data_IF_038760965037
#
_entry.id   IF_038760965037
#
_cell.length_a   1.000
_cell.length_b   1.000
_cell.length_c   1.000
_cell.angle_alpha   90.00
_cell.angle_beta   90.00
_cell.angle_gamma   90.00
#
_symmetry.space_group_name_H-M   'P 1'
#
loop_
_entity.id
_entity.type
_entity.pdbx_description
1 polymer ?
#
# COMPACT_ATOMS: atom_id res chain seq x y z
N UNK A 1 6.27 -4.27 -26.86
CA UNK A 1 5.02 -4.29 -25.77
C UNK A 1 5.04 -3.20 -24.91
N UNK A 2 3.93 -2.51 -24.94
CA UNK A 2 3.89 -0.82 -24.29
C UNK A 2 3.54 -1.29 -22.37
N UNK A 3 4.66 -0.53 -22.18
CA UNK A 3 4.45 -0.43 -20.54
C UNK A 3 3.09 0.70 -20.03
N UNK A 4 2.70 -0.09 -19.27
CA UNK A 4 1.53 0.31 -18.69
C UNK A 4 1.61 0.63 -17.02
N UNK A 5 2.19 2.45 -17.25
CA UNK A 5 2.15 2.93 -15.96
C UNK A 5 1.16 2.99 -14.88
N UNK A 6 -0.24 3.86 -15.94
CA UNK A 6 -1.06 4.29 -14.91
C UNK A 6 -2.24 3.32 -14.72
N UNK A 7 -2.69 3.32 -13.49
CA UNK A 7 -3.58 2.03 -12.40
C UNK A 7 -4.54 2.77 -12.63
N UNK A 8 -5.62 2.39 -13.27
CA UNK A 8 -7.19 2.51 -13.41
C UNK A 8 -7.75 3.30 -11.62
N UNK A 9 -7.91 2.36 -11.07
CA UNK A 9 -7.89 3.01 -9.83
C UNK A 9 -7.24 2.74 -8.35
N UNK A 10 -7.70 3.34 -7.17
CA UNK A 10 -6.55 4.03 -6.30
C UNK A 10 -6.61 1.73 -5.66
N UNK A 11 -7.58 1.05 -5.39
CA UNK A 11 -7.20 -0.24 -5.16
C UNK A 11 -6.55 -0.97 -6.30
N UNK A 12 -6.35 -0.47 -7.38
CA UNK A 12 -5.75 -1.18 -8.50
C UNK A 12 -4.21 -0.73 -8.33
N UNK A 13 -3.66 0.19 -7.77
CA UNK A 13 -2.46 1.01 -7.59
C UNK A 13 -1.57 0.15 -6.60
N UNK A 14 -2.59 0.38 -5.26
CA UNK A 14 -2.27 -0.58 -3.94
C UNK A 14 -1.68 -1.43 -4.03
N UNK A 15 -2.82 -2.14 -5.06
CA UNK A 15 -2.49 -3.99 -5.62
C UNK A 15 -1.32 -3.60 -6.22
N UNK A 16 -1.66 -3.57 -7.36
CA UNK A 16 0.15 -3.57 -8.20
C UNK A 16 1.16 -3.40 -7.32
N UNK A 17 1.30 -2.79 -6.64
CA UNK A 17 2.55 -1.74 -5.57
C UNK A 17 3.02 -2.86 -4.70
N UNK A 18 1.86 -3.15 -3.67
CA UNK A 18 1.81 -4.31 -2.70
C UNK A 18 2.13 -5.67 -3.60
N UNK A 19 1.91 -6.14 -4.47
CA UNK A 19 2.02 -7.44 -5.41
C UNK A 19 2.34 -7.78 -6.24
N UNK A 20 2.81 -6.54 -7.24
CA UNK A 20 3.89 -6.81 -8.28
C UNK A 20 5.40 -6.32 -8.03
N UNK A 21 5.37 -5.15 -7.15
CA UNK A 21 6.75 -4.86 -6.84
C UNK A 21 7.48 -5.13 -5.28
N UNK A 22 6.71 -5.06 -4.15
CA UNK A 22 7.06 -4.77 -2.97
C UNK A 22 7.73 -6.51 -2.89
N UNK A 23 7.21 -7.63 -3.39
CA UNK A 23 7.06 -8.94 -2.85
C UNK A 23 8.34 -9.56 -3.71
N UNK A 24 8.43 -8.31 -5.15
CA UNK A 24 9.36 -9.38 -6.20
C UNK A 24 11.23 -7.75 -5.58
N UNK A 25 11.10 -7.36 -4.38
CA UNK A 25 12.33 -6.69 -3.88
C UNK A 25 12.51 -5.05 -4.49
N UNK A 26 11.20 -4.29 -5.00
CA UNK A 26 11.15 -3.20 -5.59
C UNK A 26 11.10 -2.44 -4.02
N UNK A 27 12.45 -2.17 -3.45
CA UNK A 27 12.03 -1.58 -1.82
C UNK A 27 12.80 -0.19 -1.82
N UNK A 28 13.54 0.13 -2.80
CA UNK A 28 13.53 1.30 -2.82
C UNK A 28 12.98 2.57 -4.11
N UNK A 29 12.73 3.55 -3.47
CA UNK A 29 11.16 4.75 -4.06
C UNK A 29 12.14 5.75 -4.05
N UNK A 30 10.64 6.43 -4.99
CA UNK A 30 11.08 8.09 -4.95
C UNK A 30 9.01 8.24 -5.28
N UNK A 31 8.13 8.91 -4.50
CA UNK A 31 6.80 9.28 -4.66
C UNK A 31 6.65 10.77 -4.65
N UNK A 32 5.90 11.00 -5.24
CA UNK A 32 5.81 12.34 -5.43
C UNK A 32 3.81 13.11 -6.24
N UNK A 33 3.58 14.08 -6.23
CA UNK A 33 2.39 14.37 -7.03
C UNK A 33 3.00 15.56 -7.93
N UNK A 34 2.37 15.14 -9.05
CA UNK A 34 2.70 16.07 -10.34
C UNK A 34 1.90 17.11 -9.85
N UNK A 35 2.45 18.70 -10.53
CA UNK A 35 1.78 19.77 -9.87
C UNK A 35 0.70 19.94 -11.16
N UNK A 36 0.01 21.01 -10.42
CA UNK A 36 -1.47 21.44 -11.83
C UNK A 36 -0.52 21.80 -13.08
N UNK A 37 -1.65 21.53 -14.44
CA UNK A 37 -1.15 22.24 -15.58
C UNK A 37 0.22 21.38 -16.39
N UNK A 38 0.56 20.91 -15.65
CA UNK A 38 1.33 19.45 -16.17
C UNK A 38 0.93 18.22 -17.37
N UNK A 39 1.43 18.41 -18.13
CA UNK A 39 0.98 17.17 -19.25
C UNK A 39 1.58 15.87 -18.71
N UNK A 40 0.53 15.23 -18.17
CA UNK A 40 1.02 13.62 -17.66
C UNK A 40 1.51 12.74 -18.51
N UNK A 41 1.08 12.85 -19.68
CA UNK A 41 1.10 11.30 -20.40
C UNK A 41 2.72 11.44 -20.98
N UNK A 42 3.20 13.31 -21.17
CA UNK A 42 4.50 13.45 -22.01
C UNK A 42 5.52 13.13 -21.08
N UNK A 43 4.71 13.54 -19.50
CA UNK A 43 6.08 12.83 -18.37
C UNK A 43 6.12 11.65 -17.93
N UNK A 44 5.06 11.25 -18.21
CA UNK A 44 5.08 9.52 -18.10
C UNK A 44 6.18 8.73 -19.22
N UNK A 45 6.09 9.46 -20.23
CA UNK A 45 6.91 8.91 -21.19
C UNK A 45 8.64 9.20 -21.03
N UNK A 46 8.60 10.21 -20.72
CA UNK A 46 9.95 10.88 -19.90
C UNK A 46 10.39 10.29 -18.97
N UNK A 47 9.98 9.81 -17.94
CA UNK A 47 10.57 8.98 -17.18
C UNK A 47 11.03 7.59 -17.07
N UNK A 48 9.45 7.06 -18.28
CA UNK A 48 10.25 5.77 -18.79
C UNK A 48 11.08 5.53 -19.51
N UNK A 49 11.76 6.54 -20.35
CA UNK A 49 12.48 6.58 -20.88
C UNK A 49 13.73 7.07 -20.84
N UNK A 50 13.95 8.02 -19.51
CA UNK A 50 14.99 8.30 -18.77
C UNK A 50 15.43 7.04 -17.90
N UNK A 51 14.79 6.39 -17.71
CA UNK A 51 15.01 5.60 -16.32
C UNK A 51 15.36 4.30 -16.97
N UNK A 52 14.76 3.59 -18.48
CA UNK A 52 15.01 2.78 -19.03
C UNK A 52 13.79 1.54 -18.32
N UNK A 53 12.88 1.95 -18.07
CA UNK A 53 11.98 1.16 -17.54
C UNK A 53 10.91 0.11 -18.22
N UNK A 54 10.54 -0.07 -19.61
CA UNK A 54 10.15 -0.32 -21.06
C UNK A 54 10.75 -1.58 -21.52
N UNK A 55 11.39 -2.35 -20.53
CA UNK A 55 12.32 -3.57 -20.57
C UNK A 55 11.88 -5.05 -20.36
N UNK A 56 11.91 -5.91 -21.32
CA UNK A 56 11.07 -7.35 -21.16
C UNK A 56 11.62 -7.75 -20.18
N UNK A 57 11.11 -8.83 -19.36
CA UNK A 57 11.25 -9.78 -18.41
C UNK A 57 12.08 -10.20 -18.30
N UNK A 58 12.72 -10.88 -19.77
CA UNK A 58 13.84 -11.63 -19.77
C UNK A 58 15.40 -10.19 -19.93
N UNK A 59 15.59 -8.91 -20.01
CA UNK A 59 15.75 -8.20 -19.99
C UNK A 59 16.06 -7.96 -18.19
N UNK A 60 14.97 -7.59 -17.68
CA UNK A 60 14.98 -7.29 -16.34
C UNK A 60 15.72 -8.89 -15.45
N UNK A 61 15.56 -10.24 -15.99
CA UNK A 61 15.88 -11.13 -15.42
C UNK A 61 17.91 -11.08 -15.78
N UNK A 62 18.15 -11.16 -17.03
CA UNK A 62 19.59 -10.57 -17.48
C UNK A 62 20.94 -9.35 -16.53
N UNK A 63 19.70 -8.41 -16.17
CA UNK A 63 20.06 -7.02 -15.45
C UNK A 63 20.67 -7.94 -14.00
N UNK A 64 19.76 -8.38 -13.17
CA UNK A 64 19.47 -8.55 -12.18
C UNK A 64 20.79 -9.64 -11.98
N UNK A 65 20.69 -11.00 -12.90
CA UNK A 65 22.23 -11.27 -12.80
C UNK A 65 23.62 -10.45 -12.68
N UNK A 66 23.30 -9.65 -13.48
CA UNK A 66 24.82 -8.57 -13.56
C UNK A 66 24.46 -7.36 -12.13
N UNK A 67 23.94 -7.61 -11.48
CA UNK A 67 23.98 -6.91 -10.17
C UNK A 67 23.29 -5.25 -10.12
N UNK A 68 22.60 -4.99 -11.63
CA UNK A 68 22.06 -3.78 -12.20
C UNK A 68 20.86 -4.07 -11.32
N UNK A 69 19.92 -2.96 -11.21
CA UNK A 69 18.71 -2.72 -10.89
C UNK A 69 17.59 -2.69 -11.99
N UNK A 70 16.78 -3.07 -11.90
CA UNK A 70 15.23 -3.17 -12.43
C UNK A 70 14.77 -2.26 -12.21
N UNK A 71 13.86 -0.88 -12.43
CA UNK A 71 12.93 0.04 -12.98
C UNK A 71 11.59 -0.17 -12.21
N UNK A 72 10.41 0.21 -12.02
CA UNK A 72 9.22 0.47 -12.06
C UNK A 72 8.54 1.95 -12.35
N UNK A 73 7.75 1.92 -13.03
CA UNK A 73 6.90 3.16 -12.52
C UNK A 73 5.38 2.88 -12.50
N UNK A 74 4.62 3.50 -11.80
CA UNK A 74 3.66 3.56 -11.24
C UNK A 74 3.13 5.41 -11.09
N UNK A 75 1.87 5.61 -11.80
CA UNK A 75 0.70 6.36 -11.41
C UNK A 75 -0.88 6.16 -11.15
N UNK A 76 -1.72 6.88 -10.31
CA UNK A 76 -2.67 7.12 -9.95
C UNK A 76 -3.18 8.07 -10.13
N UNK A 77 -3.98 9.15 -11.02
CA UNK A 77 -4.26 10.58 -11.02
C UNK A 77 -2.54 11.42 -11.53
N UNK A 78 -2.38 12.09 -10.45
CA UNK A 78 -1.48 13.10 -10.28
C UNK A 78 -0.52 12.58 -9.03
N UNK A 79 -0.56 11.48 -8.78
CA UNK A 79 0.60 10.52 -7.66
C UNK A 79 1.09 9.65 -8.35
N UNK A 80 2.42 9.50 -8.11
CA UNK A 80 3.65 8.70 -8.71
C UNK A 80 4.34 8.24 -7.76
N UNK A 81 4.86 6.82 -8.05
CA UNK A 81 6.44 6.15 -6.96
C UNK A 81 6.78 5.77 -8.89
N UNK A 82 8.33 5.90 -8.56
CA UNK A 82 9.20 5.66 -9.46
C UNK A 82 9.92 4.36 -8.09
N UNK A 83 10.19 2.92 -8.16
CA UNK A 83 10.84 2.22 -7.34
C UNK A 83 11.78 1.26 -8.11
N UNK A 84 13.04 0.43 -7.58
CA UNK A 84 14.18 0.20 -7.91
C UNK A 84 13.94 -0.90 -7.13
N UNK A 85 14.40 -2.33 -7.12
CA UNK A 85 15.21 -2.99 -6.94
C UNK A 85 16.65 -2.79 -6.31
N UNK A 86 17.53 -3.38 -5.62
CA UNK A 86 18.71 -3.58 -5.32
C UNK A 86 19.48 -3.61 -6.77
N UNK A 87 20.67 -2.97 -6.65
CA UNK A 87 21.35 -2.88 -7.99
C UNK A 87 22.06 -1.73 -8.22
N UNK A 88 23.27 -1.70 -9.22
CA UNK A 88 23.77 -0.51 -9.92
C UNK A 88 22.90 0.34 -10.76
N UNK A 89 22.37 1.70 -10.83
CA UNK A 89 21.49 2.27 -11.15
C UNK A 89 21.55 3.68 -11.67
N UNK A 90 21.64 4.37 -12.41
CA UNK A 90 21.69 6.02 -12.14
C UNK A 90 20.64 6.84 -11.63
N UNK A 91 19.22 5.92 -11.35
CA UNK A 91 18.55 6.62 -10.43
C UNK A 91 18.91 6.93 -8.68
N UNK A 92 19.79 6.09 -8.44
CA UNK A 92 20.32 5.86 -6.79
C UNK A 92 20.80 7.01 -6.85
N UNK A 93 21.83 7.96 -7.56
CA UNK A 93 22.77 9.09 -7.67
C UNK A 93 21.77 10.24 -7.97
N UNK A 94 20.97 10.21 -9.12
CA UNK A 94 20.31 11.44 -9.26
C UNK A 94 18.64 12.03 -8.20
N UNK A 95 18.67 10.61 -7.85
CA UNK A 95 17.08 10.44 -6.99
C UNK A 95 17.37 10.56 -5.26
N UNK A 96 18.48 10.78 -5.17
CA UNK A 96 19.44 10.67 -4.09
C UNK A 96 18.85 11.21 -2.57
N UNK A 97 18.44 12.20 -2.95
CA UNK A 97 18.00 13.46 -2.08
C UNK A 97 16.57 13.33 -1.76
N UNK A 98 15.81 12.59 -2.38
CA UNK A 98 14.57 11.80 -2.38
C UNK A 98 14.15 10.73 -2.19
N UNK A 99 15.60 9.89 -2.32
CA UNK A 99 15.29 8.96 -2.24
C UNK A 99 14.63 7.70 -0.76
N UNK A 100 13.65 6.74 -0.97
CA UNK A 100 13.27 6.15 0.60
C UNK A 100 13.46 4.70 0.27
N UNK A 101 13.54 4.00 1.57
CA UNK A 101 13.38 2.70 1.73
C UNK A 101 12.04 2.01 2.11
N UNK A 102 11.09 1.52 1.55
CA UNK A 102 9.69 1.00 1.96
C UNK A 102 9.99 -0.23 3.14
N UNK A 103 11.09 -0.36 3.43
CA UNK A 103 11.22 -1.60 4.73
C UNK A 103 11.69 -0.62 5.39
N UNK A 104 11.46 0.92 5.77
CA UNK A 104 11.83 1.77 6.97
C UNK A 104 10.61 2.77 6.95
N UNK A 105 10.50 3.23 5.95
CA UNK A 105 9.30 4.37 4.74
C UNK A 105 8.51 3.83 4.67
N UNK A 106 7.40 3.41 4.92
CA UNK A 106 5.43 2.68 3.70
C UNK A 106 5.55 3.86 2.93
N UNK A 107 4.98 3.73 1.74
CA UNK A 107 4.32 4.38 1.01
C UNK A 107 2.82 4.94 1.57
N UNK A 108 2.87 6.21 2.34
CA UNK A 108 1.55 6.70 1.76
C UNK A 108 0.39 7.29 0.42
N UNK A 109 -0.84 6.40 0.52
CA UNK A 109 -1.73 6.61 -0.29
C UNK A 109 -2.96 6.10 -0.33
N UNK A 110 -4.05 7.31 -0.34
CA UNK A 110 -5.20 6.75 -0.49
C UNK A 110 -5.74 6.10 0.92
N UNK A 111 -5.38 6.73 1.83
CA UNK A 111 -5.72 6.67 3.51
C UNK A 111 -4.65 5.10 3.70
N UNK A 112 -4.32 4.70 3.20
CA UNK A 112 -3.52 3.57 3.34
C UNK A 112 -1.34 3.55 3.69
N UNK A 113 -1.24 3.23 4.58
CA UNK A 113 0.27 2.57 4.72
C UNK A 113 0.71 1.59 3.87
N UNK A 114 1.66 1.71 3.06
CA UNK A 114 1.68 0.48 1.94
C UNK A 114 3.61 0.43 2.10
N UNK A 115 3.89 -0.84 3.03
CA UNK A 115 5.27 -1.13 3.39
C UNK A 115 5.74 -2.77 2.97
N UNK A 116 6.49 -2.94 4.09
CA UNK A 116 6.83 -4.64 3.93
C UNK A 116 6.93 -5.09 5.39
N UNK A 117 7.04 -6.71 6.39
CA UNK A 117 7.56 -6.30 6.89
C UNK A 117 7.54 -8.01 6.86
N UNK A 118 8.54 -8.32 7.69
CA UNK A 118 9.52 -10.09 7.62
C UNK A 118 8.05 -11.04 8.33
N UNK A 119 8.16 -11.65 7.42
CA UNK A 119 7.10 -12.88 7.83
C UNK A 119 8.17 -14.03 8.78
N UNK A 120 7.38 -14.97 9.35
CA UNK A 120 7.82 -15.59 9.79
C UNK A 120 9.28 -17.04 9.02
N UNK A 121 9.29 -17.35 8.06
CA UNK A 121 10.14 -17.56 7.14
C UNK A 121 11.15 -16.39 6.98
N UNK A 122 11.33 -15.35 7.50
CA UNK A 122 12.47 -14.82 7.60
C UNK A 122 12.18 -13.75 6.19
N UNK A 123 11.61 -13.61 5.37
CA UNK A 123 11.10 -12.88 4.09
C UNK A 123 10.08 -11.70 4.54
N UNK A 124 10.92 -10.88 3.28
CA UNK A 124 9.72 -9.74 3.84
C UNK A 124 8.76 -9.52 2.85
N UNK A 125 7.11 -9.30 3.14
CA UNK A 125 5.97 -9.72 2.82
C UNK A 125 4.96 -8.06 2.76
N UNK A 126 4.53 -8.16 1.69
CA UNK A 126 3.96 -7.00 1.75
C UNK A 126 3.06 -7.03 2.56
N UNK A 127 2.73 -5.48 3.23
CA UNK A 127 1.90 -4.98 4.21
C UNK A 127 0.93 -3.72 3.79
N UNK A 128 -0.02 -3.81 3.67
CA UNK A 128 -0.81 -2.77 3.28
C UNK A 128 -1.70 -2.51 4.66
N UNK A 129 -1.87 -1.51 5.15
CA UNK A 129 -2.35 -0.91 6.82
C UNK A 129 -3.23 -0.03 6.26
N UNK A 130 -4.02 0.46 7.27
CA UNK A 130 -4.71 1.66 6.93
C UNK A 130 -3.14 2.37 7.99
N UNK A 131 -3.66 4.24 7.24
CA UNK A 131 -2.88 4.76 7.91
C UNK A 131 -2.68 5.21 9.18
N UNK A 132 -1.80 5.73 9.85
CA UNK A 132 -1.86 6.06 11.49
C UNK A 132 -3.13 7.35 11.68
N UNK A 133 -3.11 8.46 10.90
CA UNK A 133 -4.14 9.38 10.84
C UNK A 133 -5.54 8.71 10.92
N UNK A 134 -5.29 8.31 9.51
CA UNK A 134 -7.09 7.74 9.20
C UNK A 134 -7.25 6.65 10.35
N UNK A 135 -6.44 5.59 10.73
CA UNK A 135 -6.89 4.79 11.61
C UNK A 135 -7.48 5.14 13.38
N UNK A 136 -6.65 6.51 13.42
CA UNK A 136 -6.84 7.00 14.28
C UNK A 136 -8.29 8.06 14.60
N UNK A 137 -8.53 8.24 13.58
CA UNK A 137 -9.70 8.92 13.24
C UNK A 137 -11.11 8.10 13.36
N UNK A 138 -10.60 6.36 12.94
CA UNK A 138 -11.96 5.98 12.41
C UNK A 138 -11.93 5.20 13.97
N UNK A 139 -10.79 5.38 14.77
CA UNK A 139 -11.29 4.68 16.23
C UNK A 139 -11.45 5.82 17.10
N UNK A 140 -11.62 6.99 17.13
CA UNK A 140 -11.91 7.60 17.75
C UNK A 140 -13.72 8.10 17.33
N UNK A 141 -14.20 8.08 15.81
CA UNK A 141 -15.38 7.71 15.62
C UNK A 141 -16.31 6.90 16.27
N UNK A 142 -15.71 5.57 16.20
CA UNK A 142 -16.27 4.62 16.57
C UNK A 142 -16.20 4.26 17.67
N UNK A 143 -15.32 4.51 18.50
CA UNK A 143 -15.53 5.01 20.06
C UNK A 143 -16.37 5.67 21.03
N UNK A 144 -16.66 6.84 20.13
CA UNK A 144 -17.79 7.76 20.39
C UNK A 144 -18.99 7.04 19.82
N UNK A 145 -19.63 6.68 18.82
CA UNK A 145 -20.66 5.96 18.17
C UNK A 145 -20.87 4.82 19.25
N UNK A 146 -19.99 3.81 19.84
CA UNK A 146 -20.47 2.76 20.64
C UNK A 146 -20.93 3.38 21.75
N UNK A 147 -20.89 4.35 21.99
CA UNK A 147 -21.76 5.03 23.28
C UNK A 147 -22.96 5.03 23.11
N UNK A 148 -23.48 5.65 21.95
CA UNK A 148 -24.84 6.10 21.46
C UNK A 148 -25.34 4.97 20.36
N UNK A 149 -24.98 3.98 19.84
CA UNK A 149 -25.54 3.30 19.07
C UNK A 149 -25.87 1.84 19.69
N UNK A 150 -26.89 1.20 19.17
CA UNK A 150 -27.16 -0.43 19.00
C UNK A 150 -25.79 -1.34 18.90
N UNK A 151 -25.74 -2.71 19.54
CA UNK A 151 -24.49 -3.07 19.10
C UNK A 151 -25.02 -3.79 17.72
N UNK A 152 -26.51 -3.49 16.99
CA UNK A 152 -26.35 -4.17 15.80
C UNK A 152 -26.15 -3.47 14.74
N UNK A 153 -26.89 -1.76 14.77
CA UNK A 153 -25.97 -1.00 14.39
C UNK A 153 -24.88 -0.61 14.25
N UNK A 154 -23.99 -0.78 15.08
CA UNK A 154 -22.67 -0.38 15.28
C UNK A 154 -21.85 -1.90 14.29
N UNK A 155 -22.18 -2.98 14.21
CA UNK A 155 -22.03 -3.50 13.72
C UNK A 155 -22.29 -4.01 12.14
N UNK A 156 -23.31 -3.02 11.64
CA UNK A 156 -23.75 -2.91 10.62
C UNK A 156 -22.42 -1.81 9.65
N UNK A 157 -23.05 -1.14 10.70
CA UNK A 157 -21.26 0.21 9.93
C UNK A 157 -20.23 -0.41 10.31
N UNK A 158 -19.51 -1.05 10.57
CA UNK A 158 -18.36 -1.63 10.60
C UNK A 158 -17.81 -3.05 9.83
N UNK A 159 -19.33 -3.66 9.19
CA UNK A 159 -19.63 -4.45 7.73
C UNK A 159 -18.73 -3.46 6.63
N UNK A 160 -19.40 -2.66 6.53
CA UNK A 160 -19.09 -1.82 5.35
C UNK A 160 -17.93 -1.74 5.22
N UNK A 161 -16.92 -1.19 6.18
CA UNK A 161 -15.77 -1.12 5.75
C UNK A 161 -14.91 -2.63 5.82
N UNK A 162 -15.69 -3.48 6.19
CA UNK A 162 -14.60 -5.26 5.90
C UNK A 162 -14.37 -5.14 4.45
N UNK A 163 -14.70 -4.58 3.28
CA UNK A 163 -14.76 -4.97 2.07
C UNK A 163 -13.93 -5.19 1.35
N UNK A 164 -12.21 -4.75 2.14
CA UNK A 164 -11.63 -4.76 2.10
C UNK A 164 -10.41 -6.22 1.91
N UNK A 165 -9.54 -6.37 0.50
CA UNK A 165 -8.89 -7.54 0.46
C UNK A 165 -7.62 -7.84 1.00
N UNK A 166 -7.01 -6.14 1.84
CA UNK A 166 -6.06 -6.74 2.87
C UNK A 166 -6.02 -7.28 3.66
N UNK A 167 -5.19 -8.38 4.19
CA UNK A 167 -5.48 -8.80 5.46
C UNK A 167 -5.28 -7.65 6.56
N UNK A 168 -4.08 -7.39 7.04
CA UNK A 168 -3.59 -6.15 7.60
C UNK A 168 -4.67 -5.55 8.13
N UNK A 169 -5.48 -4.88 6.69
CA UNK A 169 -6.11 -3.84 7.28
C UNK A 169 -7.84 -4.47 7.44
N UNK A 170 -7.78 -5.96 7.63
CA UNK A 170 -8.67 -6.59 8.16
C UNK A 170 -8.74 -6.97 9.72
N UNK A 171 -7.77 -6.51 9.46
CA UNK A 171 -7.10 -6.81 11.50
C UNK A 171 -7.00 -5.67 12.23
N UNK A 172 -7.09 -4.77 11.77
CA UNK A 172 -7.04 -3.12 11.84
C UNK A 172 -8.72 -2.68 12.35
N UNK A 173 -9.37 -3.27 11.41
CA UNK A 173 -10.57 -2.90 11.57
C UNK A 173 -11.76 -3.83 12.82
N UNK A 174 -10.81 -5.36 12.93
CA UNK A 174 -11.50 -6.47 13.73
C UNK A 174 -10.64 -5.73 15.33
N UNK A 175 -9.28 -5.12 15.23
CA UNK A 175 -9.39 -4.25 16.58
C UNK A 175 -9.81 -2.90 16.55
N UNK A 176 -10.25 -2.43 15.83
CA UNK A 176 -11.55 -1.00 16.23
C UNK A 176 -12.56 -2.19 17.01
N UNK A 177 -13.44 -3.09 15.90
CA UNK A 177 -14.49 -3.48 16.84
C UNK A 177 -14.50 -3.92 18.24
N UNK A 178 -13.31 -4.35 18.13
CA UNK A 178 -13.14 -5.02 19.95
C UNK A 178 -12.66 -3.58 21.20
N UNK A 179 -12.32 -2.53 20.40
CA UNK A 179 -11.99 -0.78 20.92
C UNK A 179 -13.90 -0.64 21.46
N UNK A 180 -14.33 -0.78 20.16
CA UNK A 180 -15.50 0.08 20.93
C UNK A 180 -16.72 -0.75 21.72
N UNK A 181 -16.71 -2.49 21.27
CA UNK A 181 -17.27 -3.20 22.20
C UNK A 181 -16.56 -3.19 23.70
N UNK A 182 -15.69 -2.82 24.34
CA UNK A 182 -15.16 -2.70 25.18
C UNK A 182 -15.81 -1.50 25.77
N UNK A 183 -15.87 -0.30 24.93
CA UNK A 183 -16.32 1.00 25.37
C UNK A 183 -17.68 1.59 25.41
N UNK A 184 -18.61 0.47 24.71
CA UNK A 184 -19.91 0.78 24.83
C UNK A 184 -20.65 -0.50 25.74
N UNK A 185 -19.88 -1.20 26.27
CA UNK A 185 -20.22 -2.45 26.82
C UNK A 185 -20.94 -3.51 26.67
N UNK A 186 -20.76 -3.46 25.12
CA UNK A 186 -21.17 -4.88 24.21
C UNK A 186 -20.23 -5.99 24.41
N UNK A 187 -20.71 -6.77 25.46
CA UNK A 187 -20.21 -7.90 25.46
C UNK A 187 -20.01 -8.73 23.84
N UNK A 188 -18.59 -9.07 23.94
CA UNK A 188 -18.04 -9.67 22.95
C UNK A 188 -19.25 -10.80 22.61
N UNK A 189 -19.79 -11.33 21.92
CA UNK A 189 -20.58 -12.42 21.79
C UNK A 189 -19.99 -13.58 20.66
N UNK A 190 -18.76 -14.07 21.26
CA UNK A 190 -18.25 -15.34 20.87
C UNK A 190 -17.93 -16.82 22.28
N UNK A 191 -19.06 -16.52 22.47
CA UNK A 191 -19.76 -17.74 23.42
C UNK A 191 -20.79 -18.63 22.87
N UNK A 192 -21.36 -18.79 21.32
CA UNK A 192 -22.20 -19.61 20.87
C UNK A 192 -21.44 -20.54 19.88
N UNK A 193 -21.02 -21.32 20.24
CA UNK A 193 -20.12 -22.92 19.54
C UNK A 193 -21.72 -23.94 20.58
N UNK A 194 -22.56 -24.00 19.78
CA UNK A 194 -22.82 -25.06 19.96
C UNK A 194 -22.79 -26.38 20.46
N UNK A 195 -23.84 -26.16 21.31
CA UNK A 195 -23.75 -28.16 22.14
C UNK A 195 -25.48 -28.02 21.50
N UNK A 196 -25.26 -28.75 20.59
CA UNK A 196 -26.31 -29.65 20.66
C UNK A 196 -25.61 -31.02 19.51
#
# INVERSE_FOLDING_TARGET
MEYRCIATSAEGFVRQLAVAYITHGYWFYVAGTIPEGKDLAALDAKLIERYGIAISKWARCRRKKQGLANMQYLRHERFFVLLATKGRHVFFERERTSLRDIRRMPISFGGYSIGCRKGRDGRYHASVRIGLQTYLNLKSHFTAAAMHMSAGDFHAELKRLQSTRFAPVRHQIAALLRAGNRTGGHASARGARTRD
#
